data_IF_788427050145
#
_entry.id   IF_788427050145
#
_cell.length_a   1.000
_cell.length_b   1.000
_cell.length_c   1.000
_cell.angle_alpha   90.00
_cell.angle_beta   90.00
_cell.angle_gamma   90.00
#
_symmetry.space_group_name_H-M   'P 1'
#
loop_
_entity.id
_entity.type
_entity.pdbx_description
1 polymer ?
#
# COMPACT_ATOMS: atom_id res chain seq x y z
N UNK A 1 8.92 -13.58 8.82
CA UNK A 1 9.87 -12.63 7.49
C UNK A 1 8.58 -11.69 7.06
N UNK A 2 8.42 -10.53 7.69
CA UNK A 2 7.49 -9.53 6.58
C UNK A 2 7.42 -9.09 5.69
N UNK A 3 6.50 -9.84 4.94
CA UNK A 3 5.71 -9.87 3.16
C UNK A 3 5.46 -8.29 2.93
N UNK A 4 5.47 -7.67 3.69
CA UNK A 4 4.47 -6.53 3.74
C UNK A 4 5.89 -5.28 2.49
N UNK A 5 6.69 -5.50 1.46
CA UNK A 5 7.76 -4.32 1.48
C UNK A 5 8.31 -4.79 -0.10
N UNK A 6 7.70 -5.97 -0.48
CA UNK A 6 6.98 -5.92 -1.97
C UNK A 6 6.22 -4.94 -2.85
N UNK A 7 5.52 -4.38 -2.19
CA UNK A 7 4.55 -3.84 -2.77
C UNK A 7 4.54 -2.31 -3.72
N UNK A 8 5.37 -1.54 -3.05
CA UNK A 8 5.19 -0.55 -3.98
C UNK A 8 6.54 -0.36 -4.80
N UNK A 9 6.64 -1.85 -5.52
CA UNK A 9 7.73 -1.80 -6.90
C UNK A 9 6.54 -2.78 -7.77
N UNK A 10 5.57 -2.94 -6.95
CA UNK A 10 4.71 -3.77 -7.49
C UNK A 10 3.28 -2.71 -8.32
N UNK A 11 3.47 -1.45 -7.38
CA UNK A 11 2.85 -0.22 -8.22
C UNK A 11 3.52 0.82 -8.90
N UNK A 12 4.90 0.80 -8.51
CA UNK A 12 5.59 1.75 -9.04
C UNK A 12 6.81 1.29 -10.05
N UNK A 13 7.00 0.01 -10.54
CA UNK A 13 8.19 -0.40 -11.29
C UNK A 13 7.59 -0.43 -13.09
N UNK A 14 8.45 0.58 -13.55
CA UNK A 14 9.17 1.17 -14.75
C UNK A 14 8.71 2.67 -14.18
N UNK A 15 8.49 3.15 -13.31
CA UNK A 15 8.40 4.22 -12.99
C UNK A 15 10.31 4.83 -12.46
N UNK A 16 10.98 5.31 -12.78
CA UNK A 16 12.46 5.24 -12.70
C UNK A 16 12.98 6.45 -12.02
N UNK A 17 11.89 7.13 -12.14
CA UNK A 17 12.22 8.73 -11.37
C UNK A 17 11.51 8.66 -10.03
N UNK A 18 11.88 9.52 -8.42
CA UNK A 18 10.99 9.52 -7.51
C UNK A 18 11.33 11.12 -7.39
N UNK A 19 10.03 11.31 -6.54
CA UNK A 19 10.67 12.49 -5.88
C UNK A 19 9.40 12.51 -4.54
N UNK A 20 10.46 13.24 -3.09
CA UNK A 20 9.67 13.49 -2.41
C UNK A 20 10.01 14.77 -1.14
N UNK A 21 9.67 14.85 -0.46
CA UNK A 21 9.95 16.40 0.08
C UNK A 21 11.50 17.22 0.28
N UNK A 22 12.16 16.11 -0.07
CA UNK A 22 13.88 16.28 0.42
C UNK A 22 14.30 16.69 -1.11
N UNK A 23 13.47 16.12 -2.09
CA UNK A 23 14.17 16.22 -3.63
C UNK A 23 14.13 15.35 -4.39
N UNK A 24 14.30 15.70 -6.05
CA UNK A 24 14.31 14.48 -6.88
C UNK A 24 15.33 13.57 -7.27
N UNK A 25 14.96 12.20 -7.53
CA UNK A 25 16.21 11.49 -8.36
C UNK A 25 15.81 10.62 -9.08
N UNK A 26 16.96 10.15 -9.94
CA UNK A 26 16.48 9.02 -10.61
C UNK A 26 17.24 7.64 -10.38
N UNK A 27 16.71 6.38 -10.27
CA UNK A 27 16.78 5.07 -9.80
C UNK A 27 18.04 4.65 -10.47
N UNK A 28 19.17 4.10 -9.51
CA UNK A 28 20.41 3.18 -10.47
C UNK A 28 19.91 2.33 -11.55
N UNK A 29 20.61 1.47 -11.85
CA UNK A 29 20.32 0.29 -12.80
C UNK A 29 20.46 -0.98 -11.69
N UNK A 30 21.35 -1.01 -10.74
CA UNK A 30 20.44 -1.70 -9.67
C UNK A 30 19.22 -1.58 -9.16
N UNK A 31 18.97 -0.60 -8.68
CA UNK A 31 17.74 0.07 -7.90
C UNK A 31 16.83 -0.71 -9.22
N UNK A 32 16.78 -0.12 -10.42
CA UNK A 32 16.06 -0.54 -11.19
C UNK A 32 15.43 -1.55 -11.36
N UNK A 33 16.85 -2.66 -11.28
CA UNK A 33 16.41 -4.37 -11.32
C UNK A 33 15.84 -5.02 -9.91
N UNK A 34 16.91 -4.36 -8.93
CA UNK A 34 15.96 -5.01 -7.51
C UNK A 34 14.25 -4.43 -7.63
N UNK A 35 13.98 -3.43 -8.45
CA UNK A 35 12.38 -3.31 -8.53
C UNK A 35 11.60 -3.92 -9.41
N UNK A 36 12.58 -4.88 -10.26
CA UNK A 36 11.84 -6.17 -10.81
C UNK A 36 11.55 -7.16 -10.43
N UNK A 37 13.19 -7.39 -9.63
CA UNK A 37 12.77 -8.41 -8.77
C UNK A 37 11.57 -8.67 -7.47
N UNK A 38 11.52 -7.40 -6.74
CA UNK A 38 10.49 -7.20 -5.85
C UNK A 38 9.20 -6.97 -6.72
N UNK A 39 9.05 -6.46 -7.54
CA UNK A 39 7.55 -6.76 -7.92
C UNK A 39 7.30 -8.39 -8.16
N UNK A 40 8.17 -9.03 -8.93
CA UNK A 40 7.79 -10.74 -9.07
C UNK A 40 7.54 -11.28 -7.64
N UNK A 41 8.05 -11.04 -6.69
CA UNK A 41 7.70 -11.56 -5.73
C UNK A 41 6.48 -11.35 -4.59
N UNK A 42 5.74 -10.27 -5.41
CA UNK A 42 4.47 -9.79 -4.67
C UNK A 42 3.18 -10.53 -4.98
N UNK A 43 3.37 -10.76 -6.03
CA UNK A 43 1.77 -11.64 -6.27
C UNK A 43 1.71 -12.97 -5.65
N UNK A 44 2.71 -13.83 -5.47
CA UNK A 44 3.13 -15.38 -4.38
C UNK A 44 2.74 -14.43 -2.90
N UNK A 45 3.40 -13.41 -2.55
CA UNK A 45 3.24 -12.82 -1.16
C UNK A 45 0.99 -12.89 -1.39
N UNK A 46 0.75 -11.75 -1.96
CA UNK A 46 -0.96 -11.62 -2.05
C UNK A 46 -1.79 -12.87 -2.29
N UNK A 47 -1.24 -13.78 -2.86
CA UNK A 47 -2.00 -14.74 -3.22
C UNK A 47 -1.86 -15.35 -2.12
N UNK A 48 -0.95 -15.52 -1.66
CA UNK A 48 -0.99 -16.83 0.26
C UNK A 48 -1.25 -16.20 1.16
N UNK A 49 -1.98 -14.82 0.84
CA UNK A 49 -3.12 -14.34 1.80
C UNK A 49 -4.63 -15.22 2.18
N UNK A 50 -4.88 -15.47 0.58
CA UNK A 50 -6.18 -16.42 0.59
C UNK A 50 -7.71 -15.26 0.17
N UNK A 51 -7.35 -13.61 0.46
CA UNK A 51 -8.07 -12.64 0.54
C UNK A 51 -9.49 -12.66 -0.74
N UNK A 52 -10.32 -12.36 0.21
CA UNK A 52 -11.48 -12.36 -0.93
C UNK A 52 -12.35 -10.85 -1.00
N UNK A 53 -12.94 -10.48 -2.22
CA UNK A 53 -13.64 -9.49 -2.13
C UNK A 53 -14.79 -9.30 -1.30
N UNK A 54 -15.90 -8.74 -0.89
CA UNK A 54 -16.88 -8.48 -0.61
C UNK A 54 -18.44 -9.16 -1.06
N UNK A 55 -18.03 -9.75 -2.52
CA UNK A 55 -18.74 -10.83 -3.47
C UNK A 55 -18.31 -12.20 -3.53
N UNK A 56 -17.34 -12.14 -2.47
CA UNK A 56 -16.65 -13.48 -2.40
C UNK A 56 -15.94 -13.79 -3.40
N UNK A 57 -15.53 -13.12 -4.61
CA UNK A 57 -14.41 -13.30 -5.45
C UNK A 57 -13.13 -13.78 -4.63
N UNK A 58 -12.26 -14.60 -5.38
CA UNK A 58 -10.65 -14.54 -4.48
C UNK A 58 -9.88 -13.67 -5.40
N UNK A 59 -9.61 -12.88 -4.50
CA UNK A 59 -8.29 -11.81 -5.35
C UNK A 59 -7.15 -12.04 -5.15
N UNK A 60 -6.32 -12.51 -6.61
CA UNK A 60 -5.01 -12.79 -6.94
C UNK A 60 -4.86 -11.76 -8.33
N UNK A 61 -3.25 -12.26 -8.00
CA UNK A 61 -2.52 -11.57 -9.35
C UNK A 61 -1.91 -12.77 -10.12
N UNK A 62 -1.59 -12.61 -10.93
CA UNK A 62 -1.06 -13.72 -12.32
C UNK A 62 0.70 -13.18 -11.91
N UNK A 63 1.57 -14.01 -12.76
CA UNK A 63 2.76 -13.53 -13.03
C UNK A 63 3.46 -11.88 -13.38
N UNK A 64 2.54 -11.26 -14.04
CA UNK A 64 2.58 -10.28 -14.39
C UNK A 64 1.72 -9.57 -13.79
N UNK A 65 1.55 -9.10 -13.07
CA UNK A 65 0.72 -8.71 -11.51
C UNK A 65 -0.89 -8.13 -11.97
N UNK A 66 -1.42 -8.89 -13.08
CA UNK A 66 -2.48 -8.65 -13.42
C UNK A 66 -3.47 -9.72 -12.53
N UNK A 67 -5.13 -9.42 -12.38
CA UNK A 67 -5.80 -10.63 -12.10
C UNK A 67 -6.52 -9.44 -11.35
N UNK A 68 -7.79 -10.13 -10.27
CA UNK A 68 -8.93 -9.91 -9.74
C UNK A 68 -8.46 -9.19 -8.77
N UNK A 69 -7.30 -9.15 -8.08
CA UNK A 69 -6.88 -8.19 -7.21
C UNK A 69 -6.93 -6.68 -7.68
N UNK A 70 -6.08 -6.23 -9.03
CA UNK A 70 -5.46 -5.28 -9.71
C UNK A 70 -7.16 -4.68 -10.33
N UNK A 71 -7.76 -5.30 -10.58
CA UNK A 71 -9.49 -5.42 -11.00
C UNK A 71 -10.07 -4.25 -9.50
N UNK A 72 -9.96 -5.35 -8.59
CA UNK A 72 -10.69 -4.96 -7.50
C UNK A 72 -10.09 -3.10 -6.90
N UNK A 73 -8.33 -3.05 -6.93
CA UNK A 73 -7.76 -2.07 -6.43
C UNK A 73 -7.89 -1.03 -7.64
N UNK A 74 -8.21 -1.20 -8.73
CA UNK A 74 -8.98 -0.02 -9.64
C UNK A 74 -10.39 0.20 -9.12
N UNK A 75 -11.37 -0.36 -8.98
CA UNK A 75 -12.36 -0.33 -8.29
C UNK A 75 -12.69 0.53 -7.39
N UNK A 76 -11.66 0.62 -6.51
CA UNK A 76 -11.88 1.44 -5.23
C UNK A 76 -11.54 3.01 -5.41
N UNK A 77 -10.61 3.11 -6.94
CA UNK A 77 -10.41 4.15 -7.25
C UNK A 77 -11.35 4.42 -8.44
N UNK A 78 -12.14 3.62 -8.38
CA UNK A 78 -13.27 4.11 -9.96
C UNK A 78 -14.27 4.88 -8.64
N UNK A 79 -14.84 4.29 -7.14
CA UNK A 79 -15.39 4.89 -6.89
C UNK A 79 -15.22 6.39 -5.81
N UNK A 80 -13.35 6.27 -5.90
CA UNK A 80 -13.16 7.45 -5.29
C UNK A 80 -13.53 8.83 -6.40
N UNK A 81 -12.80 8.27 -7.84
CA UNK A 81 -13.48 9.27 -8.90
C UNK A 81 -14.51 9.43 -9.16
N UNK A 82 -16.05 8.39 -8.72
CA UNK A 82 -16.89 9.02 -9.02
C UNK A 82 -17.50 9.93 -8.12
N UNK A 83 -17.12 9.88 -6.53
CA UNK A 83 -17.41 10.47 -5.63
C UNK A 83 -17.24 11.72 -5.97
N UNK A 84 -15.74 12.17 -6.05
CA UNK A 84 -15.48 13.42 -6.97
C UNK A 84 -16.03 13.85 -8.03
N UNK A 85 -16.53 13.16 -8.65
CA UNK A 85 -17.34 13.96 -9.31
C UNK A 85 -19.15 14.20 -9.33
N UNK A 86 -19.29 13.45 -8.68
CA UNK A 86 -20.35 13.62 -7.92
C UNK A 86 -20.54 14.92 -7.25
N UNK A 87 -19.56 15.08 -6.51
CA UNK A 87 -19.16 16.74 -5.67
C UNK A 87 -18.55 17.95 -6.49
N UNK A 88 -19.24 17.68 -8.06
CA UNK A 88 -18.87 18.44 -8.61
C UNK A 88 -17.40 18.80 -9.73
N UNK A 89 -16.43 17.79 -8.82
CA UNK A 89 -15.02 18.00 -9.18
C UNK A 89 -15.11 17.75 -10.93
N UNK A 90 -14.04 18.01 -11.40
CA UNK A 90 -13.66 18.19 -12.90
C UNK A 90 -12.70 17.17 -13.40
N UNK A 91 -13.23 16.11 -13.86
CA UNK A 91 -12.62 15.00 -13.94
C UNK A 91 -11.43 15.10 -15.56
N UNK A 92 -12.38 16.15 -16.34
CA UNK A 92 -12.03 15.44 -17.54
C UNK A 92 -10.84 15.91 -18.29
N UNK A 93 -9.74 16.29 -17.69
CA UNK A 93 -8.26 16.54 -17.09
C UNK A 93 -7.63 15.21 -17.25
N UNK A 94 -8.13 14.23 -17.03
CA UNK A 94 -7.06 13.34 -16.55
C UNK A 94 -7.90 12.31 -17.69
N UNK A 95 -6.76 12.10 -18.61
CA UNK A 95 -6.98 10.61 -19.59
C UNK A 95 -6.82 9.17 -19.16
N UNK A 96 -6.46 9.36 -17.49
CA UNK A 96 -6.39 8.25 -17.14
C UNK A 96 -8.24 7.75 -16.38
N UNK A 97 -8.85 8.76 -16.60
CA UNK A 97 -9.81 8.82 -16.02
C UNK A 97 -11.16 8.18 -16.64
N UNK A 98 -11.83 7.18 -17.29
CA UNK A 98 -13.05 6.81 -17.95
C UNK A 98 -14.04 7.34 -17.46
N UNK A 99 -14.63 8.18 -18.26
CA UNK A 99 -16.33 9.17 -17.86
C UNK A 99 -17.23 8.80 -18.80
N UNK A 100 -18.39 7.96 -19.15
CA UNK A 100 -19.17 7.35 -19.95
C UNK A 100 -20.56 8.43 -19.22
N UNK A 101 -20.94 8.87 -19.99
CA UNK A 101 -22.75 9.18 -19.40
C UNK A 101 -22.89 9.79 -17.96
N UNK A 102 -21.76 10.27 -17.29
CA UNK A 102 -21.52 10.94 -15.71
C UNK A 102 -21.09 10.12 -14.99
N UNK A 103 -20.76 8.62 -15.29
CA UNK A 103 -20.43 7.93 -14.79
C UNK A 103 -18.91 7.73 -15.37
N UNK A 104 -18.40 7.37 -13.83
CA UNK A 104 -16.57 6.86 -14.54
C UNK A 104 -16.85 5.18 -14.24
N UNK A 105 -16.33 4.93 -15.72
CA UNK A 105 -16.64 3.40 -15.70
C UNK A 105 -14.99 2.42 -15.76
N UNK A 106 -13.98 2.89 -15.92
CA UNK A 106 -13.07 2.45 -15.63
C UNK A 106 -11.62 3.87 -15.37
N UNK A 107 -10.36 3.06 -14.80
CA UNK A 107 -9.19 3.65 -14.40
C UNK A 107 -7.98 3.01 -14.90
N UNK A 108 -7.18 3.68 -16.01
CA UNK A 108 -5.98 3.60 -17.15
C UNK A 108 -5.23 3.69 -15.66
N UNK A 109 -4.23 2.14 -14.55
CA UNK A 109 -4.40 2.50 -13.69
C UNK A 109 -2.42 2.43 -13.68
N UNK A 110 -2.18 2.26 -15.11
CA UNK A 110 -0.61 2.77 -15.62
C UNK A 110 -0.19 4.01 -15.52
N UNK A 111 -1.20 4.42 -16.31
CA UNK A 111 -1.23 6.25 -16.20
C UNK A 111 -1.34 7.18 -14.91
N UNK A 112 -2.30 6.37 -14.00
CA UNK A 112 -2.60 6.46 -12.84
C UNK A 112 -1.16 6.83 -12.33
N UNK A 113 -0.42 5.44 -12.07
CA UNK A 113 0.55 5.55 -11.24
C UNK A 113 1.62 6.42 -11.85
N UNK A 114 1.70 6.80 -12.98
CA UNK A 114 2.49 7.71 -13.46
C UNK A 114 2.35 9.66 -12.93
N UNK A 115 0.79 9.37 -13.15
CA UNK A 115 0.32 10.89 -12.49
C UNK A 115 0.52 10.96 -11.28
N UNK A 116 0.31 9.74 -10.46
CA UNK A 116 0.41 9.85 -8.94
C UNK A 116 2.30 9.89 -8.77
N UNK A 117 3.14 9.41 -9.31
CA UNK A 117 4.05 9.01 -9.13
C UNK A 117 4.76 8.51 -8.26
N UNK A 118 6.63 7.98 -8.22
CA UNK A 118 7.09 7.24 -7.59
C UNK A 118 7.64 8.78 -6.61
N UNK A 119 7.72 8.25 -5.28
CA UNK A 119 8.12 8.77 -3.64
C UNK A 119 9.65 8.28 -3.33
N UNK A 120 9.60 6.92 -3.56
CA UNK A 120 11.29 6.65 -2.82
C UNK A 120 12.11 5.42 -4.06
N UNK A 121 13.11 5.76 -3.73
CA UNK A 121 14.16 4.56 -4.81
C UNK A 121 13.88 3.34 -3.99
N UNK A 122 14.33 2.48 -4.43
CA UNK A 122 14.03 0.87 -4.27
C UNK A 122 15.45 0.68 -3.41
N UNK A 123 14.99 -0.51 -2.58
CA UNK A 123 13.81 -0.72 -1.70
C UNK A 123 13.39 0.64 -1.00
N UNK A 124 11.88 0.34 -1.42
CA UNK A 124 11.44 2.15 -0.60
C UNK A 124 11.58 1.83 1.09
N UNK A 125 11.49 0.88 1.60
CA UNK A 125 11.36 0.76 3.21
C UNK A 125 12.91 0.62 3.95
N UNK A 126 12.94 -0.99 3.56
CA UNK A 126 14.42 -1.71 3.86
C UNK A 126 15.00 -0.76 3.34
N UNK A 127 15.94 0.25 3.41
CA UNK A 127 17.02 0.54 2.42
C UNK A 127 18.60 -0.35 2.29
N UNK A 128 19.13 -0.27 1.49
CA UNK A 128 20.08 -1.35 0.94
C UNK A 128 21.52 -1.20 1.78
N UNK A 129 21.57 0.15 2.86
CA UNK A 129 22.56 0.79 3.23
C UNK A 129 22.14 0.79 4.21
N UNK A 130 21.04 0.53 5.30
CA UNK A 130 20.19 1.05 6.60
C UNK A 130 20.03 2.55 6.82
N UNK A 131 19.99 3.13 5.95
CA UNK A 131 19.55 4.73 5.59
C UNK A 131 17.99 5.26 6.49
N UNK A 132 17.21 4.20 5.52
CA UNK A 132 16.39 4.50 6.10
C UNK A 132 15.49 4.76 7.28
N UNK A 133 14.32 5.07 7.28
CA UNK A 133 13.83 5.29 9.16
C UNK A 133 13.32 4.41 9.54
N UNK A 134 13.00 3.55 8.66
CA UNK A 134 12.41 2.10 9.30
C UNK A 134 13.34 1.36 9.44
N UNK A 135 14.41 0.86 8.90
CA UNK A 135 15.95 0.52 9.08
C UNK A 135 16.33 0.89 10.80
N UNK A 136 16.19 2.23 11.14
CA UNK A 136 16.42 2.75 12.64
C UNK A 136 15.30 2.24 13.46
N UNK A 137 13.95 2.68 13.15
CA UNK A 137 12.59 1.68 14.07
C UNK A 137 12.70 0.16 13.82
N UNK A 138 13.65 -0.41 13.49
CA UNK A 138 14.24 -1.88 13.33
C UNK A 138 15.97 -2.05 14.49
N UNK A 139 16.39 -0.99 14.78
CA UNK A 139 17.48 -0.73 15.40
C UNK A 139 17.02 -1.68 17.24
N UNK A 140 17.96 -1.66 17.51
CA UNK A 140 17.93 -1.87 19.47
C UNK A 140 18.79 -0.79 20.08
N UNK A 141 18.81 -0.85 21.42
CA UNK A 141 19.81 0.06 22.74
C UNK A 141 21.23 -0.15 22.12
N UNK A 142 21.44 -1.30 21.51
CA UNK A 142 22.91 -0.89 20.97
C UNK A 142 23.53 -1.33 19.30
N UNK A 143 22.24 -1.05 18.49
CA UNK A 143 22.74 -1.43 17.39
C UNK A 143 21.33 -0.30 16.67
N UNK A 144 22.28 0.96 15.99
CA UNK A 144 21.52 2.18 15.35
C UNK A 144 20.03 1.49 14.39
N UNK A 145 20.18 0.62 13.43
CA UNK A 145 19.48 0.24 12.42
C UNK A 145 20.00 -0.87 12.39
N UNK A 146 18.91 -1.87 11.16
CA UNK A 146 19.00 -3.20 11.14
C UNK A 146 18.03 -3.36 9.42
N UNK A 147 18.59 -4.21 9.01
CA UNK A 147 17.62 -4.97 8.04
C UNK A 147 16.40 -5.29 8.89
N UNK A 148 14.68 -5.59 8.05
CA UNK A 148 13.54 -5.98 8.20
C UNK A 148 13.19 -7.19 7.57
N UNK A 149 13.79 -6.95 6.41
CA UNK A 149 13.64 -8.31 4.91
C UNK A 149 14.39 -9.19 4.94
N UNK A 150 14.58 -10.32 4.62
CA UNK A 150 15.79 -11.22 4.36
C UNK A 150 16.12 -10.69 2.55
N UNK A 151 15.10 -10.08 1.64
CA UNK A 151 15.48 -9.71 0.62
C UNK A 151 16.57 -8.66 0.53
N UNK A 152 16.54 -7.25 1.52
CA UNK A 152 17.39 -5.91 1.91
C UNK A 152 18.37 -6.69 2.57
N UNK A 153 18.71 -7.93 3.53
CA UNK A 153 19.74 -8.20 3.86
C UNK A 153 20.66 -8.87 3.46
N UNK A 154 19.87 -9.72 2.26
CA UNK A 154 20.63 -10.32 1.28
C UNK A 154 21.77 -9.45 0.16
N UNK A 155 21.12 -8.28 0.11
CA UNK A 155 21.62 -7.12 -1.09
C UNK A 155 22.03 -6.37 -0.35
N UNK A 156 22.47 -6.58 1.02
CA UNK A 156 23.00 -5.10 1.87
C UNK A 156 24.22 -4.70 1.04
N UNK A 157 24.37 -3.37 1.30
CA UNK A 157 25.60 -2.19 0.82
C UNK A 157 26.68 -2.27 1.66
N UNK A 158 26.12 -2.96 3.84
CA UNK A 158 26.69 -2.28 4.57
C UNK A 158 27.24 -3.80 5.18
N UNK A 159 28.70 -3.13 5.02
CA UNK A 159 29.43 -4.87 6.26
C UNK A 159 28.83 -4.75 7.54
N UNK A 160 28.78 -6.01 7.83
CA UNK A 160 28.53 -6.15 9.59
C UNK A 160 27.14 -5.83 9.52
N UNK A 161 26.14 -5.83 8.93
CA UNK A 161 24.67 -5.23 8.79
C UNK A 161 24.19 -6.77 9.34
N UNK A 162 23.16 -6.33 9.84
CA UNK A 162 22.08 -7.31 10.99
C UNK A 162 20.75 -7.17 10.86
N UNK A 163 20.00 -8.34 10.94
CA UNK A 163 18.89 -8.25 10.81
C UNK A 163 18.02 -8.55 12.23
N UNK A 164 16.75 -7.85 11.60
CA UNK A 164 16.05 -7.51 13.15
C UNK A 164 15.19 -9.15 13.46
N UNK A 165 15.53 -9.64 14.98
CA UNK A 165 14.50 -10.76 15.27
C UNK A 165 12.83 -10.50 14.60
N UNK A 166 12.69 -11.88 13.69
CA UNK A 166 11.97 -11.86 13.05
C UNK A 166 10.39 -11.84 14.29
N UNK A 167 10.77 -12.01 15.50
CA UNK A 167 9.51 -12.02 16.53
C UNK A 167 9.36 -10.54 16.36
N UNK A 168 10.09 -10.06 17.01
CA UNK A 168 9.97 -8.10 16.41
C UNK A 168 9.44 -7.43 15.26
N UNK A 169 9.51 -8.00 14.43
CA UNK A 169 9.12 -7.88 13.07
C UNK A 169 7.95 -8.21 12.42
N UNK A 170 7.37 -9.18 13.65
CA UNK A 170 6.30 -9.87 13.71
C UNK A 170 5.03 -8.85 15.35
N UNK A 171 5.82 -8.62 15.61
CA UNK A 171 4.80 -7.58 16.58
C UNK A 171 4.49 -6.36 15.73
N UNK A 172 5.22 -5.75 15.12
CA UNK A 172 4.97 -4.31 14.29
C UNK A 172 4.43 -4.82 12.87
N UNK A 173 3.43 -5.44 12.87
CA UNK A 173 2.85 -5.95 12.10
C UNK A 173 1.16 -6.45 12.11
N UNK A 174 0.34 -5.77 11.98
CA UNK A 174 -1.33 -6.10 12.07
C UNK A 174 -1.66 -7.52 11.55
N UNK A 175 -0.99 -7.78 10.41
CA UNK A 175 -1.58 -8.77 9.20
C UNK A 175 -1.33 -10.45 10.18
N UNK A 176 -0.70 -10.54 11.28
CA UNK A 176 -0.23 -11.71 11.94
C UNK A 176 -1.25 -11.60 13.04
N UNK A 177 -2.28 -11.18 13.09
CA UNK A 177 -3.01 -10.74 14.63
C UNK A 177 -4.51 -11.08 13.73
N UNK A 178 -4.86 -10.88 12.63
CA UNK A 178 -6.19 -10.58 12.39
C UNK A 178 -6.43 -11.87 12.59
N UNK A 179 -7.47 -12.41 12.90
CA UNK A 179 -8.26 -13.49 12.89
C UNK A 179 -7.94 -14.32 13.46
N UNK A 180 -6.69 -14.37 14.52
CA UNK A 180 -5.88 -15.51 15.23
C UNK A 180 -6.39 -15.55 16.36
N UNK A 181 -6.45 -17.17 16.63
CA UNK A 181 -7.10 -17.16 18.06
C UNK A 181 -6.82 -16.73 19.87
N UNK A 182 -7.08 -16.45 19.85
CA UNK A 182 -7.18 -16.09 21.82
C UNK A 182 -6.18 -14.40 21.49
N UNK A 183 -6.66 -13.53 20.48
CA UNK A 183 -6.08 -12.35 20.12
C UNK A 183 -7.56 -11.82 20.13
N UNK A 184 -7.86 -10.28 20.91
CA UNK A 184 -8.71 -9.54 20.75
C UNK A 184 -8.53 -8.13 20.14
N UNK A 185 -9.24 -8.30 19.14
CA UNK A 185 -8.55 -7.08 18.13
C UNK A 185 -9.97 -6.24 18.10
N UNK A 186 -10.17 -4.86 17.88
CA UNK A 186 -11.09 -3.98 17.55
C UNK A 186 -12.20 -4.54 16.76
N UNK A 187 -13.62 -4.09 16.94
CA UNK A 187 -14.27 -4.47 16.07
C UNK A 187 -14.96 -3.73 14.83
N UNK A 188 -14.72 -2.67 15.11
CA UNK A 188 -14.88 -1.58 14.42
C UNK A 188 -13.47 -1.13 13.45
N UNK A 189 -13.39 -0.81 12.23
CA UNK A 189 -12.22 0.01 11.65
C UNK A 189 -12.48 1.12 10.73
N UNK A 190 -12.37 2.44 10.79
CA UNK A 190 -12.08 3.35 9.81
C UNK A 190 -10.66 3.33 9.17
N UNK A 191 -10.69 3.41 7.63
CA UNK A 191 -9.15 3.28 7.27
C UNK A 191 -9.53 4.15 5.50
N UNK A 192 -8.48 5.17 5.66
CA UNK A 192 -8.69 6.03 4.40
C UNK A 192 -6.75 5.79 3.97
N UNK A 193 -6.92 5.57 3.02
CA UNK A 193 -5.53 6.13 1.98
C UNK A 193 -5.57 7.19 1.23
N UNK A 194 -5.01 8.17 1.16
CA UNK A 194 -5.56 9.31 -0.03
C UNK A 194 -5.33 8.90 -1.85
N UNK A 195 -6.09 9.63 -2.56
CA UNK A 195 -5.86 8.46 -4.09
C UNK A 195 -4.66 9.18 -4.75
N UNK A 196 -3.88 10.30 -4.18
CA UNK A 196 -2.37 10.58 -4.49
C UNK A 196 -1.41 10.57 -3.32
N UNK A 197 -1.84 9.66 -2.73
CA UNK A 197 -0.58 9.07 -1.28
C UNK A 197 0.18 8.82 -2.23
N UNK A 198 1.37 7.91 -1.79
CA UNK A 198 2.17 7.55 -2.48
C UNK A 198 4.09 7.21 -1.38
N UNK A 199 3.66 7.48 -0.42
CA UNK A 199 4.49 6.92 0.82
C UNK A 199 4.55 5.49 0.86
N UNK A 200 3.16 4.87 1.00
CA UNK A 200 3.29 3.15 0.17
C UNK A 200 2.61 2.96 -0.90
N UNK A 201 2.12 2.06 -1.18
CA UNK A 201 1.32 1.41 -2.44
C UNK A 201 -0.14 1.05 -1.40
N UNK A 202 -1.46 1.79 -2.78
CA UNK A 202 -1.89 1.45 -1.93
C UNK A 202 -3.10 -0.21 -1.61
N UNK A 203 -2.11 -1.08 -2.35
CA UNK A 203 -2.30 -2.58 -2.44
C UNK A 203 -2.46 -3.06 -0.51
N UNK A 204 -1.19 -1.61 0.25
CA UNK A 204 -1.44 -2.09 1.62
C UNK A 204 -2.55 -1.91 2.86
N UNK A 205 -3.16 -0.69 2.19
CA UNK A 205 -4.84 -0.52 3.26
C UNK A 205 -5.98 -1.20 2.60
N UNK A 206 -5.34 -1.36 1.56
CA UNK A 206 -6.46 -2.61 1.04
C UNK A 206 -6.27 -3.88 1.33
N UNK A 207 -5.21 -4.35 1.26
CA UNK A 207 -5.26 -5.60 1.24
C UNK A 207 -5.46 -5.83 3.08
N UNK A 208 -5.10 -5.00 4.00
CA UNK A 208 -5.50 -4.99 5.55
C UNK A 208 -6.58 -4.85 5.76
N UNK A 209 -7.88 -3.71 5.00
CA UNK A 209 -9.33 -3.76 5.27
C UNK A 209 -9.92 -5.14 4.42
N UNK A 210 -9.64 -5.56 3.58
CA UNK A 210 -10.24 -7.10 3.19
C UNK A 210 -9.71 -7.66 4.44
N UNK A 211 -9.08 -8.02 4.37
CA UNK A 211 -8.30 -9.24 5.29
C UNK A 211 -8.90 -9.16 6.77
N UNK A 212 -9.30 -7.86 7.36
CA UNK A 212 -10.31 -7.31 8.63
C UNK A 212 -12.06 -7.79 7.78
N UNK A 213 -12.11 -7.48 6.41
CA UNK A 213 -13.89 -7.81 6.25
C UNK A 213 -13.69 -9.34 6.40
N UNK A 214 -12.87 -10.26 5.54
CA UNK A 214 -12.85 -11.52 5.13
C UNK A 214 -13.09 -12.37 6.67
N UNK A 215 -12.28 -11.66 8.07
CA UNK A 215 -12.40 -12.18 9.12
C UNK A 215 -13.89 -11.55 10.40
N UNK A 216 -14.68 -11.15 9.33
CA UNK A 216 -16.00 -10.75 10.07
C UNK A 216 -15.95 -9.07 10.72
N UNK A 217 -15.01 -8.12 10.44
CA UNK A 217 -14.76 -7.32 11.17
C UNK A 217 -15.76 -5.81 10.27
N UNK A 218 -16.25 -4.84 11.03
CA UNK A 218 -16.56 -3.97 10.33
C UNK A 218 -15.55 -2.85 10.22
N UNK A 219 -15.63 -2.80 8.52
CA UNK A 219 -14.76 -2.06 8.15
C UNK A 219 -14.93 -1.20 7.10
N UNK A 220 -14.78 0.46 7.57
CA UNK A 220 -15.16 1.27 6.47
C UNK A 220 -13.75 1.60 6.02
N UNK A 221 -13.92 1.28 4.56
CA UNK A 221 -12.56 1.72 3.85
C UNK A 221 -13.01 2.38 2.83
N UNK A 222 -12.03 3.71 2.87
CA UNK A 222 -12.32 4.26 1.15
C UNK A 222 -10.40 5.17 0.50
N UNK A 223 -10.93 5.14 -0.45
CA UNK A 223 -9.55 6.27 -1.13
C UNK A 223 -10.41 7.70 -1.38
N UNK A 224 -9.90 8.19 -0.44
CA UNK A 224 -10.07 9.55 -0.86
C UNK A 224 -9.74 10.72 -1.52
N UNK A 225 -10.28 10.85 -2.80
CA UNK A 225 -10.00 11.86 -3.85
C UNK A 225 -9.14 12.97 -3.73
N UNK A 226 -7.83 13.17 -4.43
CA UNK A 226 -7.10 14.03 -4.39
C UNK A 226 -6.46 14.51 -3.22
N UNK A 227 -6.24 13.61 -2.39
CA UNK A 227 -5.83 13.70 -1.01
C UNK A 227 -4.49 12.64 -0.93
N UNK A 228 -3.73 13.60 -0.67
CA UNK A 228 -1.80 13.12 -0.34
C UNK A 228 -1.64 12.32 1.15
N UNK A 229 -0.40 12.22 1.34
CA UNK A 229 -0.16 12.44 2.60
C UNK A 229 -0.66 12.79 3.69
N UNK A 230 -1.49 12.24 4.46
CA UNK A 230 -2.32 13.06 5.57
C UNK A 230 -3.16 12.75 6.50
N UNK A 231 -3.70 12.80 7.21
CA UNK A 231 -5.19 12.73 8.39
C UNK A 231 -5.82 13.77 8.40
N UNK A 232 -6.52 12.48 9.03
CA UNK A 232 -7.51 14.16 9.76
C UNK A 232 -8.59 15.41 8.83
N UNK A 233 -8.37 14.98 7.81
CA UNK A 233 -8.92 15.64 6.51
C UNK A 233 -10.56 15.65 6.76
N UNK A 234 -11.14 14.53 7.14
CA UNK A 234 -12.00 14.47 6.90
C UNK A 234 -13.20 14.42 8.45
N UNK A 235 -12.80 15.34 9.13
CA UNK A 235 -13.25 14.99 10.69
C UNK A 235 -14.73 14.92 10.76
N UNK A 236 -15.42 15.72 9.65
CA UNK A 236 -16.73 15.61 9.59
C UNK A 236 -17.54 14.08 9.68
N UNK A 237 -16.69 13.19 8.88
CA UNK A 237 -17.09 12.05 8.29
C UNK A 237 -16.84 11.33 9.34
N UNK A 238 -15.35 11.50 9.79
CA UNK A 238 -15.33 10.88 11.17
C UNK A 238 -16.31 10.93 12.22
N UNK A 239 -16.01 11.80 12.82
CA UNK A 239 -17.30 12.38 14.13
C UNK A 239 -19.03 11.47 13.34
N UNK A 240 -19.49 11.79 12.31
CA UNK A 240 -20.44 10.95 11.56
C UNK A 240 -20.26 9.36 12.10
N UNK A 241 -19.43 8.66 11.50
CA UNK A 241 -18.85 7.12 11.66
C UNK A 241 -19.00 6.92 13.03
N UNK A 242 -18.23 7.74 14.16
CA UNK A 242 -18.33 7.36 15.25
C UNK A 242 -19.36 7.50 16.22
N UNK A 243 -20.34 8.41 15.89
CA UNK A 243 -21.94 8.60 15.97
C UNK A 243 -22.66 7.30 16.05
N UNK A 244 -22.58 6.49 14.64
CA UNK A 244 -23.11 5.75 14.35
C UNK A 244 -22.78 4.44 14.86
N UNK A 245 -21.29 4.39 15.45
CA UNK A 245 -21.39 3.08 16.41
C UNK A 245 -21.14 3.31 17.75
N UNK A 246 -21.56 4.30 18.04
CA UNK A 246 -21.66 4.90 20.04
C UNK A 246 -22.96 4.76 20.42
N UNK A 247 -24.19 4.88 19.21
CA UNK A 247 -25.27 5.25 19.59
C UNK A 247 -26.51 4.38 19.30
#
# INVERSE_FOLDING_TARGET
MSKLIYVVDEQFNGINTYSDRNGSGTMTSEQIKLSEELKNMFPNYLNSLGIRSPNGTYLALDKNGNGTFKDYMKSSLVESAQKALNEGINLSGLNWVKIENGTVTDIDIDKYNEYVGRMKGTPAFDSLDLSAPENEEFGTTTINAQHFTQFSYKNTLVNNSSIADSTIVKMMNPMYYIGTSGITSARYWRIRYGSVDNNTSLAIPLILATKLQNMGYNVDFAVPWGVGHGGDYDLSDLFAWMDKICQ
#
